data_IF_062676404870
#
_entry.id   IF_062676404870
#
_cell.length_a   1.000
_cell.length_b   1.000
_cell.length_c   1.000
_cell.angle_alpha   90.00
_cell.angle_beta   90.00
_cell.angle_gamma   90.00
#
_symmetry.space_group_name_H-M   'P 1'
#
loop_
_entity.id
_entity.type
_entity.pdbx_description
1 polymer ?
#
# COMPACT_ATOMS: atom_id res chain seq x y z
N UNK A 1 0.96 -22.04 -21.72
CA UNK A 1 1.61 -20.90 -21.94
C UNK A 1 3.44 -20.67 -21.99
N UNK A 2 4.07 -22.00 -22.27
CA UNK A 2 5.59 -22.16 -22.43
C UNK A 2 6.21 -21.38 -22.48
N UNK A 3 6.08 -20.29 -24.40
CA UNK A 3 7.08 -18.87 -24.81
C UNK A 3 6.25 -17.65 -24.22
N UNK A 4 5.55 -17.75 -23.16
CA UNK A 4 5.22 -16.29 -22.58
C UNK A 4 6.05 -15.54 -22.28
N UNK A 5 7.30 -15.94 -21.54
CA UNK A 5 8.76 -15.38 -21.12
C UNK A 5 9.40 -15.25 -22.42
N UNK A 6 9.28 -15.42 -23.48
CA UNK A 6 9.79 -15.06 -24.90
C UNK A 6 9.12 -13.93 -25.84
N UNK A 7 7.85 -13.09 -25.55
CA UNK A 7 6.86 -12.12 -25.93
C UNK A 7 7.60 -10.59 -25.82
N UNK A 8 7.50 -10.09 -27.01
CA UNK A 8 8.47 -8.47 -26.60
C UNK A 8 7.27 -8.06 -25.50
N UNK A 9 7.38 -7.16 -24.38
CA UNK A 9 7.05 -6.61 -23.28
C UNK A 9 5.32 -6.09 -24.73
N UNK A 10 5.44 -5.51 -25.67
CA UNK A 10 4.59 -4.38 -25.83
C UNK A 10 3.60 -5.06 -26.36
N UNK A 11 3.50 -6.52 -26.39
CA UNK A 11 2.55 -7.65 -27.18
C UNK A 11 2.24 -8.62 -26.05
N UNK A 12 2.49 -8.26 -24.75
CA UNK A 12 2.43 -9.17 -23.60
C UNK A 12 0.55 -8.93 -23.17
N UNK A 13 0.67 -7.32 -23.14
CA UNK A 13 -0.83 -7.06 -22.69
C UNK A 13 -2.12 -7.65 -23.79
N UNK A 14 -1.62 -7.85 -25.02
CA UNK A 14 -2.85 -8.18 -26.04
C UNK A 14 -2.52 -9.95 -26.11
N UNK A 15 -1.78 -10.77 -25.79
CA UNK A 15 -1.49 -12.05 -25.65
C UNK A 15 -2.36 -12.57 -23.93
N UNK A 16 -2.63 -12.05 -22.85
CA UNK A 16 -3.05 -12.13 -21.99
C UNK A 16 -4.16 -11.50 -21.96
N UNK A 17 -4.86 -10.47 -22.71
CA UNK A 17 -6.12 -10.51 -22.85
C UNK A 17 -6.63 -11.55 -23.55
N UNK A 18 -5.88 -11.88 -24.92
CA UNK A 18 -6.77 -13.39 -25.39
C UNK A 18 -6.64 -14.86 -24.91
N UNK A 19 -5.58 -15.05 -23.35
CA UNK A 19 -5.72 -15.71 -22.93
C UNK A 19 -6.90 -15.76 -21.74
N UNK A 20 -7.05 -14.61 -21.13
CA UNK A 20 -8.15 -14.17 -19.89
C UNK A 20 -9.63 -14.43 -20.73
N UNK A 21 -9.87 -13.76 -21.84
CA UNK A 21 -10.89 -13.98 -22.73
C UNK A 21 -11.42 -15.81 -23.32
N UNK A 22 -10.63 -16.32 -23.30
CA UNK A 22 -10.55 -18.03 -23.66
C UNK A 22 -10.35 -18.95 -22.42
N UNK A 23 -10.69 -18.18 -21.13
CA UNK A 23 -11.00 -19.24 -19.86
C UNK A 23 -12.24 -19.52 -20.14
N UNK A 24 -12.45 -21.00 -19.73
CA UNK A 24 -13.98 -21.25 -18.96
C UNK A 24 -14.34 -21.72 -18.02
N UNK A 25 -14.18 -22.42 -17.23
CA UNK A 25 -15.25 -22.71 -16.29
C UNK A 25 -14.30 -24.20 -15.20
N UNK A 26 -13.93 -24.95 -16.55
CA UNK A 26 -13.39 -25.95 -16.21
C UNK A 26 -11.73 -25.86 -15.91
N UNK A 27 -11.04 -25.06 -17.02
CA UNK A 27 -9.77 -24.89 -17.12
C UNK A 27 -9.27 -23.52 -15.84
N UNK A 28 -10.20 -22.20 -16.06
CA UNK A 28 -9.64 -21.61 -14.92
C UNK A 28 -8.70 -21.61 -14.05
N UNK A 29 -8.57 -22.47 -13.02
CA UNK A 29 -7.78 -23.13 -11.99
C UNK A 29 -6.86 -22.80 -12.66
N UNK A 30 -6.65 -23.66 -13.62
CA UNK A 30 -5.18 -24.44 -14.60
C UNK A 30 -4.45 -23.03 -15.09
N UNK A 31 -5.20 -22.33 -15.92
CA UNK A 31 -4.56 -21.10 -16.14
C UNK A 31 -4.29 -20.35 -15.54
N UNK A 32 -5.23 -20.20 -14.61
CA UNK A 32 -4.66 -19.06 -14.52
C UNK A 32 -3.25 -19.02 -12.54
N UNK A 33 -3.23 -20.79 -12.73
CA UNK A 33 -1.99 -20.82 -11.83
C UNK A 33 -1.07 -20.77 -13.06
N UNK A 34 -0.90 -21.52 -13.88
CA UNK A 34 0.25 -21.51 -14.77
C UNK A 34 0.29 -19.67 -15.22
N UNK A 35 -0.56 -18.81 -15.44
CA UNK A 35 -0.81 -17.23 -15.77
C UNK A 35 0.02 -16.66 -14.13
N UNK A 36 -0.23 -17.13 -13.52
CA UNK A 36 0.51 -16.25 -11.83
C UNK A 36 2.09 -17.23 -11.76
N UNK A 37 2.34 -18.23 -12.62
CA UNK A 37 3.69 -18.88 -12.36
C UNK A 37 4.52 -18.06 -13.08
N UNK A 38 4.09 -17.54 -14.45
CA UNK A 38 5.03 -17.03 -15.54
C UNK A 38 4.90 -15.48 -15.43
N UNK A 39 4.06 -14.90 -14.46
CA UNK A 39 3.99 -13.71 -14.57
C UNK A 39 5.02 -13.17 -12.92
N UNK A 40 5.28 -14.03 -12.13
CA UNK A 40 5.94 -14.26 -10.70
C UNK A 40 7.21 -14.72 -11.29
N UNK A 41 7.42 -15.75 -11.73
CA UNK A 41 8.77 -15.49 -12.13
C UNK A 41 9.49 -14.38 -12.50
N UNK A 42 10.17 -13.82 -11.73
CA UNK A 42 11.29 -13.02 -10.92
C UNK A 42 11.29 -11.72 -12.11
N UNK A 43 10.96 -11.72 -13.71
CA UNK A 43 11.98 -10.50 -14.04
C UNK A 43 10.93 -9.82 -15.76
N UNK A 44 9.40 -10.46 -15.73
CA UNK A 44 8.93 -9.52 -16.90
C UNK A 44 9.17 -8.37 -17.03
N UNK A 45 8.85 -7.64 -15.96
CA UNK A 45 8.88 -6.13 -15.48
C UNK A 45 10.38 -5.31 -15.05
N UNK A 46 10.84 -5.22 -13.98
CA UNK A 46 11.27 -4.14 -13.08
C UNK A 46 13.14 -4.44 -12.72
N UNK A 47 13.57 -5.37 -12.29
CA UNK A 47 15.22 -5.22 -11.06
C UNK A 47 16.04 -5.01 -12.02
N UNK A 48 16.29 -5.55 -12.90
CA UNK A 48 17.65 -5.30 -14.06
C UNK A 48 17.84 -3.75 -14.19
N UNK A 49 16.92 -2.75 -14.44
CA UNK A 49 17.00 -1.52 -15.03
C UNK A 49 16.39 -0.48 -13.84
N UNK A 50 16.38 -0.88 -12.64
CA UNK A 50 16.36 0.21 -11.47
C UNK A 50 17.45 -0.13 -10.63
N UNK A 51 17.72 -1.08 -10.31
CA UNK A 51 18.98 -0.94 -9.80
C UNK A 51 20.56 -0.67 -10.12
N UNK A 52 20.47 -0.47 -10.98
CA UNK A 52 21.70 0.15 -11.80
C UNK A 52 21.74 1.74 -11.68
N UNK A 53 20.92 2.02 -11.21
CA UNK A 53 20.91 4.07 -11.83
C UNK A 53 20.54 4.22 -9.76
N UNK A 54 21.00 3.33 -8.68
CA UNK A 54 21.40 3.89 -7.90
C UNK A 54 22.67 3.96 -7.35
N UNK A 55 23.41 3.85 -7.90
CA UNK A 55 24.50 3.37 -7.33
C UNK A 55 25.96 3.82 -8.24
N UNK A 56 25.21 5.43 -9.20
CA UNK A 56 25.90 6.41 -9.35
C UNK A 56 25.30 7.41 -9.70
N UNK A 57 25.46 7.80 -8.13
CA UNK A 57 25.85 8.96 -7.59
C UNK A 57 26.87 9.81 -7.04
N UNK A 58 27.80 10.07 -8.03
CA UNK A 58 29.30 10.71 -8.00
C UNK A 58 30.15 11.16 -9.10
N UNK A 59 29.75 11.55 -10.29
CA UNK A 59 30.96 11.86 -11.17
C UNK A 59 30.03 13.54 -11.88
N UNK A 60 31.26 13.99 -12.46
CA UNK A 60 30.80 15.20 -13.64
C UNK A 60 30.37 15.51 -14.71
N UNK A 61 29.67 15.45 -15.27
CA UNK A 61 29.84 16.23 -16.62
C UNK A 61 29.28 15.49 -17.85
N UNK A 62 28.35 16.25 -18.21
CA UNK A 62 28.18 16.47 -19.92
C UNK A 62 26.67 16.34 -20.56
N UNK A 63 26.09 17.13 -21.30
CA UNK A 63 24.72 17.16 -21.61
C UNK A 63 24.06 15.62 -22.85
N UNK A 64 23.77 14.62 -22.57
CA UNK A 64 23.78 14.01 -23.04
C UNK A 64 22.08 13.65 -23.40
N UNK A 65 21.15 13.70 -24.28
CA UNK A 65 20.19 13.67 -24.10
C UNK A 65 20.14 12.20 -24.25
N UNK A 66 19.26 12.01 -23.14
CA UNK A 66 18.12 10.91 -23.01
C UNK A 66 16.82 10.89 -22.58
N UNK A 67 15.97 11.01 -24.46
CA UNK A 67 14.63 10.91 -23.83
C UNK A 67 13.86 9.67 -24.42
N UNK A 68 13.04 9.49 -23.95
CA UNK A 68 12.14 8.00 -23.79
C UNK A 68 11.80 6.96 -23.83
N UNK A 69 13.22 5.99 -23.08
CA UNK A 69 13.02 4.81 -22.59
C UNK A 69 12.77 4.16 -21.55
N UNK A 70 12.59 4.94 -20.43
CA UNK A 70 12.04 4.41 -18.99
C UNK A 70 10.40 4.65 -19.35
N UNK A 71 9.97 5.61 -19.96
CA UNK A 71 7.84 5.41 -20.03
C UNK A 71 7.50 4.06 -20.32
N UNK A 72 8.36 3.66 -21.87
CA UNK A 72 7.64 2.47 -22.89
C UNK A 72 7.41 1.25 -22.05
N UNK A 73 8.80 1.02 -20.72
CA UNK A 73 8.51 0.01 -19.77
C UNK A 73 7.47 -0.28 -18.55
N UNK A 74 6.76 0.88 -18.27
CA UNK A 74 6.27 1.50 -17.28
C UNK A 74 4.84 1.33 -17.88
N UNK A 75 4.53 2.17 -18.90
CA UNK A 75 3.18 2.43 -19.84
C UNK A 75 2.60 0.80 -19.55
N UNK A 76 4.03 -0.28 -20.45
CA UNK A 76 3.48 -1.20 -20.61
C UNK A 76 2.59 -2.18 -19.30
N UNK A 77 3.43 -2.31 -17.96
CA UNK A 77 2.99 -2.60 -16.89
C UNK A 77 1.44 -2.47 -16.81
N UNK A 78 1.25 -0.96 -16.90
CA UNK A 78 -0.16 -0.42 -16.64
C UNK A 78 -0.72 -1.10 -17.46
N UNK A 79 -0.68 -1.05 -19.03
CA UNK A 79 -1.85 -1.20 -19.42
C UNK A 79 -1.94 -3.07 -19.36
N UNK A 80 -1.01 -3.86 -19.05
CA UNK A 80 -0.78 -5.61 -18.54
C UNK A 80 -2.09 -5.11 -17.38
N UNK A 81 -1.65 -4.58 -16.48
CA UNK A 81 -2.47 -4.28 -15.60
C UNK A 81 -4.04 -3.63 -15.63
N UNK A 82 -4.20 -3.26 -16.67
CA UNK A 82 -5.37 -2.38 -16.92
C UNK A 82 -6.70 -3.68 -17.78
N UNK A 83 -5.91 -4.46 -18.42
CA UNK A 83 -6.47 -5.53 -19.13
C UNK A 83 -6.88 -6.53 -17.93
N UNK A 84 -5.66 -7.05 -17.21
CA UNK A 84 -6.09 -7.65 -15.76
C UNK A 84 -7.42 -7.34 -15.09
N UNK A 85 -7.02 -5.84 -14.67
CA UNK A 85 -8.25 -5.33 -13.84
C UNK A 85 -9.76 -5.18 -14.88
N UNK A 86 -9.71 -5.39 -15.60
CA UNK A 86 -10.72 -5.76 -16.82
C UNK A 86 -11.38 -6.94 -16.59
N UNK A 87 -10.42 -7.83 -16.97
CA UNK A 87 -11.08 -9.50 -16.54
C UNK A 87 -11.50 -9.45 -15.38
N UNK A 88 -10.88 -9.35 -14.00
CA UNK A 88 -10.87 -9.50 -12.87
C UNK A 88 -12.53 -9.11 -12.78
N UNK A 89 -12.71 -7.67 -13.18
CA UNK A 89 -14.01 -6.61 -13.12
C UNK A 89 -15.36 -7.41 -13.37
N UNK A 90 -15.33 -7.85 -14.42
CA UNK A 90 -16.62 -8.32 -15.29
C UNK A 90 -16.29 -9.80 -15.71
N UNK A 91 -15.48 -10.81 -15.61
CA UNK A 91 -15.44 -11.94 -15.06
C UNK A 91 -15.22 -12.63 -13.87
N UNK A 92 -16.57 -13.07 -13.07
CA UNK A 92 -16.49 -13.33 -11.83
C UNK A 92 -15.43 -14.59 -11.47
N UNK A 93 -15.47 -16.09 -12.45
CA UNK A 93 -14.59 -17.10 -12.75
C UNK A 93 -13.26 -16.77 -12.45
N UNK A 94 -12.56 -15.77 -13.45
CA UNK A 94 -11.17 -15.25 -12.88
C UNK A 94 -10.94 -14.95 -11.71
N UNK A 95 -11.45 -13.97 -11.03
CA UNK A 95 -11.43 -13.09 -9.87
C UNK A 95 -11.62 -14.61 -8.60
N UNK A 96 -12.47 -15.39 -8.67
CA UNK A 96 -12.41 -16.54 -8.00
C UNK A 96 -11.45 -17.27 -8.27
N UNK A 97 -10.79 -17.61 -9.48
CA UNK A 97 -9.85 -18.48 -9.65
C UNK A 97 -8.52 -18.18 -9.32
N UNK A 98 -8.20 -16.59 -9.55
CA UNK A 98 -7.29 -15.80 -8.98
C UNK A 98 -7.19 -15.92 -7.37
N UNK A 99 -8.18 -15.60 -6.37
CA UNK A 99 -8.07 -15.98 -4.97
C UNK A 99 -7.98 -17.39 -4.39
N UNK A 100 -8.34 -18.37 -5.20
CA UNK A 100 -8.28 -19.67 -5.04
C UNK A 100 -7.04 -20.28 -5.05
N UNK A 101 -6.20 -19.88 -6.46
CA UNK A 101 -4.75 -19.70 -6.50
C UNK A 101 -3.78 -19.32 -5.29
N UNK A 102 -4.24 -17.92 -5.37
CA UNK A 102 -3.56 -17.44 -3.78
C UNK A 102 -3.78 -17.71 -2.57
N UNK A 103 -4.85 -18.62 -1.98
CA UNK A 103 -5.14 -19.13 -0.75
C UNK A 103 -4.39 -20.97 -0.87
N UNK A 104 -4.28 -21.25 -1.97
CA UNK A 104 -3.84 -22.71 -1.84
C UNK A 104 -2.55 -23.07 -1.30
N UNK A 105 -1.52 -22.53 -1.74
CA UNK A 105 0.01 -22.12 -1.48
C UNK A 105 0.25 -21.64 0.35
N UNK A 106 -0.77 -22.26 0.75
CA UNK A 106 -0.42 -21.90 2.60
C UNK A 106 0.59 -22.95 3.32
N UNK A 107 0.65 -23.97 2.84
CA UNK A 107 1.26 -24.83 3.46
C UNK A 107 2.64 -25.79 2.66
N UNK A 108 2.93 -25.53 1.36
CA UNK A 108 3.88 -25.97 0.49
C UNK A 108 4.61 -24.59 0.33
N UNK A 109 5.67 -24.92 -0.15
CA UNK A 109 7.24 -24.26 0.11
C UNK A 109 7.31 -22.69 -1.23
N UNK A 110 6.10 -22.96 -1.46
CA UNK A 110 5.86 -21.80 -2.59
C UNK A 110 5.08 -20.74 -2.23
N UNK A 111 6.01 -19.51 -1.43
CA UNK A 111 5.40 -18.16 -1.22
C UNK A 111 4.57 -17.64 -1.56
N UNK A 112 3.93 -16.49 -0.60
CA UNK A 112 2.74 -15.70 -1.49
C UNK A 112 4.20 -14.68 -2.21
N UNK A 113 3.78 -13.84 -3.38
CA UNK A 113 4.28 -13.47 -4.31
C UNK A 113 3.90 -12.06 -4.15
N UNK A 114 4.83 -11.30 -4.56
CA UNK A 114 4.72 -9.72 -4.62
C UNK A 114 3.41 -9.83 -5.68
N UNK A 115 3.25 -10.32 -7.25
CA UNK A 115 2.17 -9.89 -8.03
C UNK A 115 1.15 -10.72 -7.06
N UNK A 116 0.54 -11.95 -6.36
CA UNK A 116 -0.02 -12.12 -5.76
C UNK A 116 -0.69 -11.15 -4.75
N UNK A 117 0.04 -10.54 -3.98
CA UNK A 117 -0.58 -9.61 -2.96
C UNK A 117 -1.10 -8.29 -4.08
N UNK A 118 0.01 -8.14 -4.93
CA UNK A 118 -1.17 -6.58 -5.50
C UNK A 118 -2.47 -7.67 -6.40
N UNK A 119 -2.46 -8.22 -6.87
CA UNK A 119 -3.34 -8.86 -7.45
C UNK A 119 -4.81 -9.15 -6.24
N UNK A 120 -4.70 -9.56 -5.18
CA UNK A 120 -5.24 -9.78 -3.92
C UNK A 120 -6.33 -7.94 -3.66
N UNK A 121 -5.49 -7.43 -3.78
CA UNK A 121 -5.45 -5.78 -3.58
C UNK A 121 -6.27 -5.00 -4.58
N UNK A 122 -6.20 -5.71 -5.92
CA UNK A 122 -6.78 -5.22 -7.25
C UNK A 122 -8.16 -5.97 -6.98
N UNK A 123 -7.83 -7.02 -6.95
CA UNK A 123 -9.68 -8.08 -6.99
C UNK A 123 -10.06 -7.30 -5.63
N UNK A 124 -9.74 -7.03 -4.47
CA UNK A 124 -10.46 -6.53 -3.42
C UNK A 124 -11.43 -5.09 -3.79
N UNK A 125 -10.59 -4.12 -4.89
CA UNK A 125 -11.24 -3.17 -5.24
C UNK A 125 -12.15 -3.29 -6.35
N UNK A 126 -12.20 -4.36 -7.16
CA UNK A 126 -13.39 -4.42 -8.30
C UNK A 126 -14.67 -5.19 -7.92
N UNK A 127 -14.78 -6.05 -6.70
CA UNK A 127 -15.84 -7.38 -6.15
C UNK A 127 -16.17 -6.76 -4.80
N UNK A 128 -17.24 -5.97 -4.44
CA UNK A 128 -17.90 -5.79 -3.22
C UNK A 128 -18.17 -7.74 -2.22
N UNK A 129 -18.18 -8.20 -3.71
CA UNK A 129 -19.16 -9.58 -2.79
C UNK A 129 -17.86 -10.69 -2.19
N UNK A 130 -16.77 -10.42 -3.11
CA UNK A 130 -15.37 -11.35 -2.61
C UNK A 130 -14.67 -10.29 -1.43
N UNK A 131 -14.81 -9.12 -1.38
CA UNK A 131 -14.19 -8.18 0.33
C UNK A 131 -13.65 -9.10 1.20
N UNK A 132 -15.08 -9.39 1.99
CA UNK A 132 -15.26 -10.38 3.05
C UNK A 132 -14.09 -11.70 2.51
N UNK A 133 -14.46 -12.17 2.33
CA UNK A 133 -13.21 -13.43 1.72
C UNK A 133 -11.79 -13.39 1.64
N UNK A 134 -11.87 -12.15 0.95
CA UNK A 134 -10.25 -11.69 0.60
C UNK A 134 -9.84 -11.15 1.93
N UNK A 135 -10.30 -11.00 2.50
CA UNK A 135 -9.81 -10.38 4.27
C UNK A 135 -9.66 -11.40 5.18
N UNK A 136 -10.77 -12.18 4.95
CA UNK A 136 -10.51 -13.40 5.90
C UNK A 136 -9.40 -14.56 5.16
N UNK A 137 -8.68 -14.53 3.89
CA UNK A 137 -7.44 -15.02 3.18
C UNK A 137 -6.61 -14.22 4.21
N UNK A 138 -6.37 -12.86 3.65
CA UNK A 138 -5.31 -12.18 4.22
C UNK A 138 -4.92 -12.22 5.58
N UNK A 139 -5.99 -12.39 6.65
CA UNK A 139 -5.94 -12.36 8.00
C UNK A 139 -5.25 -13.44 8.65
N UNK A 140 -5.91 -14.78 7.52
CA UNK A 140 -5.09 -16.09 7.63
C UNK A 140 -3.70 -16.25 7.48
N UNK A 141 -2.77 -15.40 5.82
CA UNK A 141 -2.46 -15.26 6.12
C UNK A 141 -0.74 -14.39 6.67
N UNK A 142 -1.29 -13.77 6.79
CA UNK A 142 -0.60 -12.73 8.19
C UNK A 142 -0.66 -13.34 9.44
N UNK A 143 -1.20 -13.82 10.25
CA UNK A 143 -1.32 -14.77 11.06
C UNK A 143 -0.28 -16.32 11.01
N UNK A 144 -0.42 -16.70 9.69
CA UNK A 144 0.79 -17.77 9.34
C UNK A 144 1.90 -17.24 9.34
N UNK A 145 2.22 -15.97 9.51
CA UNK A 145 3.69 -15.45 8.56
C UNK A 145 3.76 -15.53 7.17
N UNK A 146 3.01 -15.69 6.31
CA UNK A 146 3.02 -15.88 4.66
C UNK A 146 3.63 -14.83 4.07
N UNK A 147 2.91 -13.80 5.18
CA UNK A 147 2.70 -12.45 4.26
C UNK A 147 3.46 -11.70 5.70
N UNK A 148 4.37 -10.77 5.34
CA UNK A 148 5.35 -10.18 6.20
C UNK A 148 5.73 -8.62 5.58
N UNK A 149 5.83 -7.55 6.50
CA UNK A 149 6.27 -6.83 5.61
C UNK A 149 7.38 -6.31 4.47
N UNK A 150 8.01 -7.07 4.55
CA UNK A 150 9.15 -7.24 3.17
C UNK A 150 8.47 -7.41 1.96
N UNK A 151 7.11 -8.23 2.10
CA UNK A 151 6.57 -8.98 0.87
C UNK A 151 5.23 -7.45 0.63
N UNK A 152 5.04 -6.93 1.65
CA UNK A 152 4.04 -5.49 0.95
C UNK A 152 4.87 -4.39 0.99
N UNK A 153 6.00 -4.08 1.49
CA UNK A 153 7.11 -2.78 1.17
C UNK A 153 7.30 -3.59 -0.43
N UNK A 154 8.00 -4.45 -1.09
CA UNK A 154 8.34 -4.81 -2.35
C UNK A 154 6.95 -4.40 -3.11
N UNK A 155 5.81 -4.89 -3.12
CA UNK A 155 4.53 -4.70 -3.62
C UNK A 155 4.65 -3.22 -3.86
N UNK A 156 4.57 -2.62 -2.93
CA UNK A 156 4.25 -1.27 -3.11
C UNK A 156 5.43 -0.35 -4.34
N UNK A 157 6.32 -0.78 -3.46
CA UNK A 157 7.76 -0.19 -4.17
C UNK A 157 7.25 -0.77 -5.63
N UNK A 158 7.54 -1.62 -6.40
CA UNK A 158 7.18 -2.34 -7.83
C UNK A 158 5.73 -2.17 -8.20
N UNK A 159 4.70 -1.63 -7.73
CA UNK A 159 3.44 -1.82 -8.27
C UNK A 159 2.65 -0.65 -8.08
N UNK A 160 3.74 0.42 -7.04
CA UNK A 160 2.31 1.79 -6.59
C UNK A 160 1.83 2.22 -8.19
N UNK A 161 2.38 2.43 -8.90
CA UNK A 161 1.41 3.40 -10.03
C UNK A 161 0.14 2.80 -10.80
N UNK A 162 0.25 1.23 -9.84
CA UNK A 162 -1.22 0.60 -10.47
C UNK A 162 -1.84 0.04 -9.45
N UNK A 163 -1.40 0.53 -8.43
CA UNK A 163 -1.86 0.36 -6.64
C UNK A 163 -2.34 1.48 -6.33
N UNK A 164 -2.51 2.92 -7.54
CA UNK A 164 -2.77 4.11 -6.92
C UNK A 164 -4.61 4.37 -7.25
N UNK A 165 -4.84 3.28 -8.09
CA UNK A 165 -6.23 3.76 -8.81
C UNK A 165 -6.91 2.98 -7.48
N UNK A 166 -6.68 2.33 -6.62
CA UNK A 166 -7.02 1.20 -5.75
C UNK A 166 -7.30 2.12 -3.96
N UNK A 167 -6.38 2.92 -4.02
CA UNK A 167 -6.30 3.88 -2.54
C UNK A 167 -7.58 3.92 -1.93
N UNK A 168 -8.45 4.04 -2.33
CA UNK A 168 -9.76 3.95 -1.38
C UNK A 168 -9.98 2.59 -0.81
N UNK A 169 -9.75 1.84 -1.82
CA UNK A 169 -10.28 0.29 -1.33
C UNK A 169 -8.99 -0.46 -0.20
N UNK A 170 -7.36 0.52 -0.92
CA UNK A 170 -6.53 -0.10 0.09
C UNK A 170 -6.65 0.63 1.28
N UNK A 171 -7.27 1.77 1.88
CA UNK A 171 -7.53 2.36 2.79
C UNK A 171 -8.74 1.70 3.71
N UNK A 172 -9.93 1.17 2.84
CA UNK A 172 -11.09 0.61 3.14
C UNK A 172 -10.39 -0.60 4.32
N UNK A 173 -9.03 -1.68 3.38
CA UNK A 173 -8.84 -2.99 3.82
C UNK A 173 -7.83 -2.69 4.93
N UNK A 174 -7.10 -1.82 5.47
CA UNK A 174 -6.49 -1.31 6.04
C UNK A 174 -7.23 -0.58 7.43
N UNK A 175 -8.14 0.01 7.70
CA UNK A 175 -9.22 0.12 8.72
C UNK A 175 -10.07 -1.22 9.04
N UNK A 176 -10.25 -2.14 7.96
CA UNK A 176 -10.53 -3.26 8.69
C UNK A 176 -10.04 -4.09 9.51
N UNK A 177 -8.87 -4.42 9.39
CA UNK A 177 -7.33 -4.87 9.76
C UNK A 177 -7.23 -3.94 11.13
N UNK A 178 -7.35 -2.73 11.26
CA UNK A 178 -7.16 -2.36 12.06
C UNK A 178 -7.70 -2.57 13.59
N UNK A 179 -9.24 -2.94 12.85
CA UNK A 179 -10.56 -3.23 13.87
C UNK A 179 -10.38 -4.42 14.86
N UNK A 180 -9.23 -4.98 14.24
CA UNK A 180 -8.82 -6.80 14.81
C UNK A 180 -8.10 -6.58 16.15
N UNK A 181 -8.39 -7.54 16.91
CA UNK A 181 -8.21 -7.78 18.22
C UNK A 181 -6.46 -8.96 18.51
N UNK A 182 -6.09 -9.12 16.67
CA UNK A 182 -4.82 -9.26 16.79
C UNK A 182 -3.55 -8.55 16.59
N UNK A 183 -2.96 -8.21 17.01
CA UNK A 183 -1.65 -7.53 17.18
C UNK A 183 -1.21 -7.45 15.98
N UNK A 184 -0.72 -8.60 15.58
CA UNK A 184 0.00 -8.95 13.90
C UNK A 184 -1.04 -8.39 12.87
N UNK A 185 -2.33 -8.57 12.61
CA UNK A 185 -3.01 -7.53 11.75
C UNK A 185 -3.13 -6.61 12.23
N UNK A 186 -3.10 -6.10 13.35
CA UNK A 186 -3.12 -4.31 13.55
C UNK A 186 -2.41 -3.85 13.18
N UNK A 187 -0.96 -4.20 13.33
CA UNK A 187 0.63 -3.67 12.68
C UNK A 187 0.78 -3.87 11.14
N UNK A 188 -0.11 -5.34 10.75
CA UNK A 188 -0.28 -5.34 9.54
C UNK A 188 -1.13 -3.82 8.88
N UNK A 189 -2.08 -3.72 9.02
CA UNK A 189 -3.00 -2.41 8.72
C UNK A 189 -2.33 -1.34 9.14
N UNK A 190 -1.35 -1.31 9.98
CA UNK A 190 -0.51 -0.15 10.17
C UNK A 190 0.49 0.06 9.03
N UNK A 191 1.03 -1.01 8.61
CA UNK A 191 2.23 -0.97 7.45
C UNK A 191 1.38 -0.76 6.47
N UNK A 192 -0.12 -1.30 6.05
CA UNK A 192 -0.61 -0.62 4.87
C UNK A 192 -1.40 0.81 4.82
N UNK A 193 -1.54 1.68 5.50
CA UNK A 193 -1.30 3.01 5.65
C UNK A 193 -0.05 3.69 5.68
N UNK A 194 0.95 3.33 6.44
CA UNK A 194 2.18 3.06 5.81
C UNK A 194 2.78 3.72 4.53
N UNK A 195 2.84 2.23 3.70
CA UNK A 195 3.19 2.43 2.16
C UNK A 195 2.18 2.98 1.39
N UNK A 196 0.86 2.99 1.70
CA UNK A 196 -0.02 3.98 1.01
C UNK A 196 0.11 5.49 1.19
N UNK A 197 0.60 6.02 2.52
CA UNK A 197 1.61 7.47 2.67
C UNK A 197 2.45 7.91 1.85
N UNK A 198 3.41 6.55 1.70
CA UNK A 198 4.59 6.61 1.33
C UNK A 198 4.36 6.99 -0.46
N UNK A 199 3.90 6.26 -0.86
CA UNK A 199 3.77 5.85 -2.66
C UNK A 199 2.75 7.12 -3.44
N UNK A 200 1.69 7.22 -2.18
CA UNK A 200 0.56 7.50 -2.90
C UNK A 200 0.62 9.32 -2.93
N UNK A 201 -0.28 9.74 -3.35
CA UNK A 201 -0.49 11.23 -3.88
C UNK A 201 -0.84 11.98 -2.38
N UNK A 202 -1.23 13.58 -2.52
CA UNK A 202 -1.13 14.17 -1.37
C UNK A 202 -2.88 13.98 -0.89
N UNK A 203 -3.70 13.72 -2.13
CA UNK A 203 -4.66 13.53 -1.77
C UNK A 203 -4.90 12.26 -0.68
N UNK A 204 -4.41 11.07 -1.59
CA UNK A 204 -4.43 9.51 -0.40
C UNK A 204 -3.68 9.59 0.75
N UNK A 205 -2.54 10.50 0.62
CA UNK A 205 -1.65 10.87 1.97
C UNK A 205 -2.77 11.52 3.02
N UNK A 206 -3.45 12.57 2.63
CA UNK A 206 -4.51 13.19 3.98
C UNK A 206 -5.97 12.19 3.99
N UNK A 207 -6.00 11.64 3.47
CA UNK A 207 -6.73 10.56 3.68
C UNK A 207 -6.51 9.28 4.74
N UNK A 208 -5.17 9.15 4.44
CA UNK A 208 -4.36 8.43 5.58
C UNK A 208 -4.31 9.25 6.62
N UNK A 209 -3.77 10.19 6.91
CA UNK A 209 -4.06 10.82 8.31
C UNK A 209 -5.32 11.44 9.10
N UNK A 210 -6.47 11.31 8.06
CA UNK A 210 -7.71 11.23 8.45
C UNK A 210 -8.15 9.97 9.09
N UNK A 211 -7.68 8.95 8.52
CA UNK A 211 -8.61 7.40 8.81
C UNK A 211 -7.20 7.32 10.30
N UNK A 212 -5.86 7.48 10.27
CA UNK A 212 -5.26 7.78 11.77
C UNK A 212 -5.99 8.34 12.94
N UNK A 213 -6.56 9.67 12.58
CA UNK A 213 -6.67 10.44 13.61
C UNK A 213 -8.20 10.22 13.80
N UNK A 214 -9.20 9.39 13.50
CA UNK A 214 -10.15 8.37 13.60
C UNK A 214 -9.86 7.34 14.52
N UNK A 215 -9.23 6.52 13.96
CA UNK A 215 -8.39 5.16 14.76
C UNK A 215 -8.60 5.84 16.24
N UNK A 216 -7.59 7.17 16.65
CA UNK A 216 -6.76 8.07 18.22
C UNK A 216 -8.13 8.04 18.57
N UNK A 217 -9.19 8.94 17.54
CA UNK A 217 -10.47 9.93 18.47
C UNK A 217 -11.36 8.81 18.97
N UNK A 218 -11.41 7.58 18.40
CA UNK A 218 -12.92 6.65 18.74
C UNK A 218 -12.10 5.07 19.09
N UNK A 219 -10.78 4.95 18.59
CA UNK A 219 -10.65 3.41 18.88
C UNK A 219 -10.31 3.05 20.12
N UNK A 220 -10.40 1.48 20.36
CA UNK A 220 -9.64 0.97 21.67
C UNK A 220 -8.40 1.55 22.08
N UNK A 221 -8.10 0.79 23.18
CA UNK A 221 -6.61 1.29 24.03
C UNK A 221 -5.62 0.77 22.60
N UNK A 222 -5.39 -0.43 22.63
CA UNK A 222 -4.46 -1.09 21.46
C UNK A 222 -4.91 -0.20 19.88
N UNK A 223 -5.60 0.18 19.69
CA UNK A 223 -5.98 0.79 18.55
C UNK A 223 -5.27 2.11 18.34
N UNK A 224 -5.46 3.02 19.28
CA UNK A 224 -5.31 3.93 19.26
C UNK A 224 -3.88 4.12 19.80
N UNK A 225 -2.96 3.09 20.44
CA UNK A 225 -1.40 3.15 20.45
C UNK A 225 -0.73 2.85 19.42
N UNK A 226 -1.20 1.84 18.61
CA UNK A 226 -1.08 1.74 17.33
C UNK A 226 -0.65 2.78 16.46
N UNK A 227 -2.04 3.21 16.42
CA UNK A 227 -2.53 4.68 15.32
C UNK A 227 -1.41 5.74 16.00
N UNK A 228 -1.20 6.22 16.90
CA UNK A 228 0.13 7.10 17.39
C UNK A 228 0.92 6.51 17.23
N UNK A 229 1.45 5.45 17.10
CA UNK A 229 2.91 5.14 16.67
C UNK A 229 2.72 5.02 15.12
N UNK A 230 1.95 4.51 14.36
CA UNK A 230 2.04 4.83 12.61
C UNK A 230 2.43 6.53 12.79
N UNK A 231 1.36 7.60 13.30
CA UNK A 231 1.56 9.15 12.96
C UNK A 231 3.10 9.04 12.76
N UNK A 232 3.74 8.69 14.15
CA UNK A 232 4.96 8.92 14.44
C UNK A 232 6.41 8.49 13.11
N UNK A 233 5.72 7.34 12.75
CA UNK A 233 6.23 6.56 11.67
C UNK A 233 6.59 7.19 10.38
N UNK A 234 4.97 8.16 9.88
CA UNK A 234 4.98 8.90 8.85
C UNK A 234 5.76 10.34 9.22
N UNK A 235 5.58 10.97 10.03
CA UNK A 235 6.25 12.03 10.36
C UNK A 235 8.37 11.76 9.78
N UNK A 236 8.37 10.70 10.35
CA UNK A 236 9.78 10.22 10.23
C UNK A 236 10.23 9.93 9.04
N UNK A 237 9.04 9.31 8.11
CA UNK A 237 8.76 9.23 6.70
C UNK A 237 9.20 9.93 5.80
N UNK A 238 8.02 11.01 6.04
CA UNK A 238 7.73 11.93 5.52
C UNK A 238 7.33 13.22 6.00
N UNK A 239 8.44 14.56 6.69
CA UNK A 239 7.85 15.54 7.65
C UNK A 239 7.24 16.77 6.79
N UNK A 240 7.89 16.64 5.30
CA UNK A 240 7.37 18.01 4.95
C UNK A 240 5.16 17.56 4.51
N UNK A 241 5.21 16.62 4.01
CA UNK A 241 3.65 15.49 3.90
C UNK A 241 3.02 16.33 5.14
N UNK A 242 3.53 14.99 6.32
CA UNK A 242 3.18 15.10 7.58
C UNK A 242 2.40 16.37 7.73
N UNK A 243 2.73 17.52 7.66
CA UNK A 243 3.04 19.11 8.08
C UNK A 243 1.84 19.61 7.54
N UNK A 244 1.50 19.62 5.85
CA UNK A 244 0.25 19.96 5.39
C UNK A 244 -0.88 19.19 5.97
N UNK A 245 -1.06 18.20 6.80
CA UNK A 245 -2.04 17.43 7.09
C UNK A 245 -2.00 17.93 9.02
N UNK A 246 -1.40 18.61 8.76
CA UNK A 246 -0.93 19.00 10.42
C UNK A 246 -2.51 19.24 11.60
N UNK A 247 -3.37 20.18 10.25
CA UNK A 247 -4.42 20.45 11.11
C UNK A 247 -5.64 19.47 11.86
N UNK A 248 -5.35 17.86 10.89
CA UNK A 248 -5.95 16.97 11.80
C UNK A 248 -5.46 16.15 13.01
N UNK A 249 -4.08 16.63 12.68
CA UNK A 249 -3.66 15.68 14.36
C UNK A 249 -3.88 16.89 15.15
N UNK A 250 -3.67 18.12 14.66
CA UNK A 250 -4.12 19.43 16.17
C UNK A 250 -5.41 18.41 16.61
N UNK A 251 -6.61 18.44 15.84
CA UNK A 251 -7.91 17.97 15.84
C UNK A 251 -8.17 16.81 16.80
N UNK A 252 -7.11 16.34 17.19
CA UNK A 252 -6.63 15.27 18.20
C UNK A 252 -7.19 15.68 19.77
N UNK A 253 -6.36 16.71 19.73
CA UNK A 253 -6.34 18.17 21.31
C UNK A 253 -8.05 18.18 22.13
N UNK A 254 -9.42 18.10 20.93
CA UNK A 254 -10.55 18.04 21.39
C UNK A 254 -11.19 16.66 21.66
N UNK A 255 -10.46 15.72 21.86
CA UNK A 255 -10.18 14.51 22.64
C UNK A 255 -9.69 13.59 23.46
N UNK A 256 -9.14 14.64 24.46
CA UNK A 256 -7.95 13.82 25.26
C UNK A 256 -8.33 13.50 26.69
N UNK A 257 -9.71 13.75 26.54
CA UNK A 257 -10.39 12.78 27.74
C UNK A 257 -10.75 11.58 27.68
N UNK A 258 -10.48 11.26 26.74
CA UNK A 258 -10.66 9.56 25.98
C UNK A 258 -9.43 8.78 26.11
N UNK A 259 -8.25 9.71 26.53
CA UNK A 259 -7.07 9.73 26.23
C UNK A 259 -6.29 8.88 27.23
N UNK A 260 -5.53 7.64 27.61
CA UNK A 260 -4.78 7.42 28.55
C UNK A 260 -3.49 8.51 29.02
N UNK A 261 -2.65 8.52 29.58
CA UNK A 261 -1.35 9.20 30.26
C UNK A 261 -0.11 8.97 29.11
N UNK A 262 -0.28 8.15 29.01
CA UNK A 262 0.69 7.37 28.04
C UNK A 262 0.86 8.15 26.09
N UNK A 263 -0.81 7.68 26.21
CA UNK A 263 -1.31 8.13 24.83
C UNK A 263 -1.09 9.93 24.58
N UNK A 264 -1.38 10.68 25.74
CA UNK A 264 -1.13 11.94 25.66
C UNK A 264 0.37 12.27 25.38
N UNK A 265 0.94 11.84 26.47
CA UNK A 265 2.46 11.98 26.02
C UNK A 265 3.26 11.76 24.70
N UNK A 266 2.64 10.47 24.01
CA UNK A 266 3.03 10.57 22.71
C UNK A 266 2.51 11.83 21.77
N UNK A 267 1.08 12.23 21.80
CA UNK A 267 0.47 13.18 21.02
C UNK A 267 1.28 14.18 21.41
N UNK A 268 1.70 14.25 22.30
CA UNK A 268 2.23 15.85 22.85
C UNK A 268 4.16 15.74 21.72
N UNK A 269 4.50 14.45 22.14
CA UNK A 269 5.73 14.68 20.96
C UNK A 269 5.07 14.58 19.70
N UNK A 270 4.24 13.67 19.15
CA UNK A 270 3.74 14.07 17.97
C UNK A 270 4.19 15.65 17.42
N UNK A 271 2.93 16.50 18.32
CA UNK A 271 2.82 17.91 17.97
C UNK A 271 3.91 18.42 18.19
N UNK A 272 4.23 18.44 19.04
CA UNK A 272 6.33 19.03 19.08
C UNK A 272 7.16 18.81 18.04
N UNK A 273 7.32 17.44 17.66
CA UNK A 273 7.91 17.36 16.18
C UNK A 273 7.45 17.75 14.81
N UNK A 274 6.23 18.16 14.80
CA UNK A 274 5.72 18.14 13.83
C UNK A 274 5.61 20.05 13.84
N UNK A 275 5.97 20.70 15.24
CA UNK A 275 5.71 21.98 15.13
C UNK A 275 7.46 22.77 15.35
N UNK A 276 8.19 21.81 15.80
CA UNK A 276 9.79 22.18 15.89
C UNK A 276 10.76 21.69 14.68
N UNK A 277 9.93 21.14 13.52
CA UNK A 277 10.93 20.32 12.49
C UNK A 277 11.12 21.14 11.54
N UNK A 278 12.51 22.16 11.55
CA UNK A 278 12.68 22.98 11.14
C UNK A 278 12.98 22.52 9.68
N UNK A 279 12.19 23.50 8.65
CA UNK A 279 12.33 24.06 7.43
C UNK A 279 11.23 24.83 7.47
N UNK A 280 11.08 26.04 7.07
CA UNK A 280 10.41 27.20 6.75
C UNK A 280 9.34 27.36 7.47
N UNK A 281 8.82 28.64 8.49
CA UNK A 281 8.24 29.22 9.33
C UNK A 281 6.92 29.50 7.75
N UNK A 282 6.25 28.96 8.42
CA UNK A 282 4.67 29.71 7.71
C UNK A 282 3.36 28.99 8.62
N UNK A 283 3.23 27.60 9.42
CA UNK A 283 2.21 27.16 10.15
C UNK A 283 2.44 27.81 11.89
N UNK A 284 2.43 29.44 12.44
CA UNK A 284 2.17 29.66 12.99
C UNK A 284 1.10 29.27 13.97
N UNK A 285 0.19 28.35 13.60
CA UNK A 285 -0.99 27.71 14.19
C UNK A 285 -0.98 26.69 15.08
N UNK A 286 -0.43 25.88 14.86
CA UNK A 286 0.30 24.71 15.37
C UNK A 286 0.90 24.93 16.93
N UNK A 287 2.10 25.74 17.05
CA UNK A 287 2.44 26.32 18.21
C UNK A 287 1.82 27.21 19.70
N UNK A 288 0.95 27.58 18.86
CA UNK A 288 0.06 28.82 19.36
C UNK A 288 -1.20 27.91 20.38
N UNK A 289 -1.58 26.44 20.29
CA UNK A 289 -2.59 25.99 20.75
C UNK A 289 -1.89 24.68 21.50
N UNK A 290 -0.48 24.77 20.96
CA UNK A 290 -0.33 23.68 22.23
C UNK A 290 -0.20 24.39 23.59
N UNK A 291 1.16 25.52 23.47
CA UNK A 291 1.05 26.70 24.78
C UNK A 291 0.02 26.88 25.43
N UNK A 292 -1.10 27.20 24.71
CA UNK A 292 -2.45 27.73 25.14
C UNK A 292 -2.78 25.98 25.96
N UNK A 293 -2.67 25.01 25.76
CA UNK A 293 -2.85 23.60 26.57
C UNK A 293 -1.82 23.70 27.35
N UNK A 294 -0.54 23.42 27.33
CA UNK A 294 0.19 23.82 28.73
C UNK A 294 0.48 25.07 29.27
N UNK A 295 0.07 25.80 29.12
CA UNK A 295 0.26 26.56 29.74
C UNK A 295 1.21 27.40 29.70
N UNK A 296 2.10 27.43 28.94
CA UNK A 296 3.05 27.91 28.79
C UNK A 296 2.92 29.26 27.43
N UNK A 297 2.56 30.67 28.74
CA UNK A 297 2.95 32.16 28.85
C UNK A 297 4.02 32.43 29.08
N UNK A 298 4.58 32.44 27.80
CA UNK A 298 5.73 33.42 27.93
C UNK A 298 5.31 34.94 27.43
#
# INVERSE_FOLDING_TARGET
MGKLCSVRLDDLPVIIKFILHSITATDALEVISELREKLDLQHCILPSRLQASQSKLKSKGRPSYLGNQESSGQDCVILLFDVIKSAVRYEKIISEAWIKVSNMFGCSKEKMGIFDLAMLLIIYSTNTQTKKYIERVLRNKIRSGCIQEQLLQSTFCIHHLVLKDVCPSILSLAQSLFHSLDQSIISFGSLLYKYAFKFFDTYCQQEVVGALVTHICSGNEAEVDTALDALLELILLNPSAMRLNAVFVKGILDYLDNMSPQQIRKLFYILSTLAFSKQHEASSHIQVRGSVVLGLQV
#
